data_IF_788732234958
#
_entry.id   IF_788732234958
#
_cell.length_a   1.000
_cell.length_b   1.000
_cell.length_c   1.000
_cell.angle_alpha   90.00
_cell.angle_beta   90.00
_cell.angle_gamma   90.00
#
_symmetry.space_group_name_H-M   'P 1'
#
loop_
_entity.id
_entity.type
_entity.pdbx_description
1 polymer ?
#
# COMPACT_ATOMS: atom_id res chain seq x y z
N UNK A 1 -19.63 14.15 -7.05
CA UNK A 1 -19.00 15.12 -5.68
C UNK A 1 -18.79 14.19 -4.29
N UNK A 2 -19.72 13.96 -3.53
CA UNK A 2 -19.49 13.37 -2.74
C UNK A 2 -18.26 11.84 -1.84
N UNK A 3 -18.10 11.27 -3.17
CA UNK A 3 -17.38 9.81 -2.81
C UNK A 3 -15.65 9.81 -3.15
N UNK A 4 -15.46 11.13 -4.19
CA UNK A 4 -14.21 11.57 -4.48
C UNK A 4 -13.25 12.04 -3.77
N UNK A 5 -13.20 12.38 -2.86
CA UNK A 5 -13.55 13.05 -1.56
C UNK A 5 -12.14 12.06 -0.64
N UNK A 6 -13.16 11.01 -0.29
CA UNK A 6 -12.70 9.96 0.72
C UNK A 6 -11.65 8.88 -0.33
N UNK A 7 -12.11 8.69 -1.61
CA UNK A 7 -11.27 7.70 -2.34
C UNK A 7 -10.20 8.56 -2.56
N UNK A 8 -9.97 9.68 -2.87
CA UNK A 8 -8.73 10.33 -3.28
C UNK A 8 -7.80 10.46 -1.76
N UNK A 9 -8.16 10.25 -0.32
CA UNK A 9 -7.71 10.99 0.26
C UNK A 9 -6.97 8.79 0.95
N UNK A 10 -7.93 7.88 0.62
CA UNK A 10 -7.36 6.72 0.92
C UNK A 10 -6.22 6.62 -0.35
N UNK A 11 -6.53 7.08 -1.82
CA UNK A 11 -5.42 6.33 -2.67
C UNK A 11 -3.90 7.38 -1.74
N UNK A 12 -4.16 8.58 -1.75
CA UNK A 12 -2.91 9.55 -1.01
C UNK A 12 -1.91 8.38 -0.31
N UNK A 13 -3.01 7.98 1.03
CA UNK A 13 -2.24 7.08 2.43
C UNK A 13 -1.97 5.90 1.49
N UNK A 14 -2.46 5.45 0.80
CA UNK A 14 -1.87 3.88 0.32
C UNK A 14 -0.70 4.28 -0.73
N UNK A 15 -0.32 5.17 -1.24
CA UNK A 15 0.78 5.49 -2.21
C UNK A 15 1.55 6.17 -1.07
N UNK A 16 1.71 6.92 -0.25
CA UNK A 16 2.76 7.11 1.30
C UNK A 16 2.99 5.75 1.85
N UNK A 17 2.18 4.96 2.11
CA UNK A 17 2.65 3.28 2.86
C UNK A 17 3.11 2.92 1.90
N UNK A 18 2.89 2.42 0.42
CA UNK A 18 3.89 1.94 -0.23
C UNK A 18 5.18 2.40 -0.91
N UNK A 19 5.55 3.83 -1.03
CA UNK A 19 6.46 4.19 -0.54
C UNK A 19 7.58 4.27 0.92
N UNK A 20 6.63 4.09 2.14
CA UNK A 20 7.94 4.21 3.08
C UNK A 20 8.23 2.69 3.25
N UNK A 21 7.25 1.66 2.77
CA UNK A 21 7.94 0.41 2.98
C UNK A 21 9.16 0.09 2.51
N UNK A 22 9.80 0.46 1.36
CA UNK A 22 11.02 0.24 1.26
C UNK A 22 12.02 0.85 2.21
N UNK A 23 11.54 2.11 2.75
CA UNK A 23 12.79 2.64 4.25
C UNK A 23 13.17 1.47 5.09
N UNK A 24 11.95 0.07 5.27
CA UNK A 24 12.34 -0.57 5.93
C UNK A 24 13.37 -1.92 5.35
N UNK A 25 13.59 -1.86 4.05
CA UNK A 25 14.76 -2.61 3.76
C UNK A 25 16.11 -2.47 4.22
N UNK A 26 16.69 -3.46 5.42
CA UNK A 26 17.62 -3.40 5.53
C UNK A 26 18.99 -3.41 4.61
N UNK A 27 20.16 -2.29 5.15
CA UNK A 27 21.06 -2.41 4.33
C UNK A 27 22.00 -3.79 4.44
N UNK A 28 22.63 -4.49 3.30
CA UNK A 28 23.76 -5.74 3.41
C UNK A 28 24.77 -5.26 4.67
N UNK A 29 25.26 -6.29 5.52
CA UNK A 29 26.37 -5.85 6.48
C UNK A 29 27.78 -6.05 5.66
N UNK A 30 27.80 -6.62 4.46
CA UNK A 30 28.76 -6.98 3.69
C UNK A 30 28.48 -6.35 2.13
N UNK A 31 29.47 -5.69 1.39
CA UNK A 31 28.89 -5.10 0.55
C UNK A 31 29.10 -6.00 -1.06
N UNK A 32 28.94 -7.14 -1.10
CA UNK A 32 29.05 -8.48 -1.74
C UNK A 32 27.78 -8.84 -2.11
N UNK A 33 28.09 -9.99 -3.16
CA UNK A 33 26.80 -10.78 -3.31
C UNK A 33 25.70 -11.45 -2.27
N UNK A 34 26.86 -12.13 -1.61
CA UNK A 34 26.40 -12.81 -0.18
C UNK A 34 25.52 -12.09 0.71
N UNK A 35 26.31 -11.12 0.59
CA UNK A 35 25.60 -9.96 1.39
C UNK A 35 23.94 -9.54 1.06
N UNK A 36 24.08 -9.39 -0.10
CA UNK A 36 22.25 -8.98 -0.68
C UNK A 36 21.77 -10.24 -0.68
N UNK A 37 22.24 -11.76 -0.79
CA UNK A 37 21.78 -12.61 -0.44
C UNK A 37 21.33 -13.23 0.59
N UNK A 38 21.44 -13.05 1.65
CA UNK A 38 21.47 -13.22 3.11
C UNK A 38 19.95 -12.10 3.47
N UNK A 39 19.94 -11.29 2.43
CA UNK A 39 18.73 -10.44 2.97
C UNK A 39 17.07 -10.47 1.98
N UNK A 40 18.13 -12.12 0.85
CA UNK A 40 16.35 -11.95 0.65
C UNK A 40 14.90 -12.71 1.15
N UNK A 41 14.80 -13.16 2.34
CA UNK A 41 13.43 -13.27 2.71
C UNK A 41 13.35 -11.46 3.10
N UNK A 42 14.00 -10.36 3.42
CA UNK A 42 13.37 -9.40 3.56
C UNK A 42 12.22 -8.67 2.60
N UNK A 43 13.59 -8.96 1.16
CA UNK A 43 13.04 -8.47 0.22
C UNK A 43 11.96 -9.16 -0.58
N UNK A 44 12.10 -10.29 -0.36
CA UNK A 44 10.66 -11.25 -0.93
C UNK A 44 9.73 -10.97 0.27
N UNK A 45 9.64 -10.67 1.34
CA UNK A 45 8.64 -10.33 2.43
C UNK A 45 8.27 -8.67 2.38
N UNK A 46 8.70 -7.88 1.50
CA UNK A 46 8.64 -6.41 0.85
C UNK A 46 8.01 -6.62 -0.08
N UNK A 47 8.77 -7.25 -1.16
CA UNK A 47 7.67 -7.50 -2.47
C UNK A 47 6.36 -8.44 -2.33
N UNK A 48 6.41 -9.06 -1.55
CA UNK A 48 5.11 -9.40 -1.17
C UNK A 48 4.23 -8.51 -0.87
N UNK A 49 4.41 -7.77 0.20
CA UNK A 49 3.57 -6.48 1.16
C UNK A 49 3.51 -5.88 -0.17
N UNK A 50 4.32 -5.30 -0.73
CA UNK A 50 3.73 -4.24 -1.68
C UNK A 50 2.78 -4.50 -3.14
N UNK A 51 3.16 -6.10 -2.87
CA UNK A 51 1.58 -6.63 -3.94
C UNK A 51 0.60 -6.70 -3.33
N UNK A 52 0.49 -7.02 -2.04
CA UNK A 52 -0.51 -7.41 -1.79
C UNK A 52 -1.50 -6.10 -1.35
N UNK A 53 -0.51 -4.91 -0.81
CA UNK A 53 -1.07 -3.78 -0.42
C UNK A 53 -1.88 -2.99 -2.20
N UNK A 54 -1.01 -3.13 -3.60
CA UNK A 54 -1.45 -2.93 -4.54
C UNK A 54 -2.68 -3.76 -5.07
N UNK A 55 -2.78 -5.30 -5.01
CA UNK A 55 -3.88 -5.34 -5.43
C UNK A 55 -5.04 -5.35 -4.37
N UNK A 56 -5.08 -4.90 -2.94
CA UNK A 56 -5.89 -4.61 -2.37
C UNK A 56 -6.54 -3.11 -2.67
N UNK A 57 -5.51 -2.36 -2.82
CA UNK A 57 -6.10 -1.09 -3.31
C UNK A 57 -6.81 -1.26 -4.57
N UNK A 58 -6.00 -1.89 -5.75
CA UNK A 58 -6.96 -2.32 -6.87
C UNK A 58 -8.68 -2.72 -6.86
N UNK A 59 -8.75 -3.60 -5.97
CA UNK A 59 -10.16 -4.45 -5.57
C UNK A 59 -10.91 -3.15 -4.36
N UNK A 60 -10.32 -2.34 -3.95
CA UNK A 60 -11.27 -1.37 -3.01
C UNK A 60 -11.40 -0.03 -3.96
N UNK A 61 -10.51 0.23 -4.86
CA UNK A 61 -10.92 1.42 -6.31
C UNK A 61 -12.06 0.59 -6.78
N UNK A 62 -11.95 -0.63 -7.44
CA UNK A 62 -13.20 -1.03 -7.93
C UNK A 62 -14.46 -1.21 -7.43
N UNK A 63 -14.36 -1.91 -6.27
CA UNK A 63 -15.29 -1.35 -5.09
C UNK A 63 -16.06 -0.23 -5.23
N UNK A 64 -15.12 0.41 -5.12
CA UNK A 64 -15.64 2.44 -4.97
C UNK A 64 -16.89 2.22 -6.34
N UNK A 65 -16.77 2.08 -7.13
CA UNK A 65 -17.63 2.63 -8.70
C UNK A 65 -19.03 1.40 -8.11
N UNK A 66 -19.21 0.93 -7.34
CA UNK A 66 -20.51 -0.26 -6.93
C UNK A 66 -20.97 0.19 -6.08
N UNK A 67 -20.70 1.02 -5.03
CA UNK A 67 -20.64 2.01 -4.06
C UNK A 67 -22.00 2.94 -4.37
N UNK A 68 -23.39 3.23 -4.45
CA UNK A 68 -23.97 4.16 -5.24
C UNK A 68 -24.45 5.08 -4.25
N UNK A 69 -24.33 5.09 -2.82
CA UNK A 69 -24.75 6.45 -1.82
C UNK A 69 -23.84 6.24 -0.28
N UNK A 70 -22.97 7.08 -0.35
CA UNK A 70 -22.80 7.61 1.30
C UNK A 70 -23.83 7.94 2.18
N UNK A 71 -23.80 6.80 3.26
CA UNK A 71 -24.99 7.57 3.93
C UNK A 71 -24.11 8.61 4.80
N UNK A 72 -24.26 9.85 4.96
CA UNK A 72 -23.90 10.77 5.77
C UNK A 72 -24.49 11.06 7.04
N UNK A 73 -23.58 10.04 8.05
CA UNK A 73 -24.49 9.86 9.37
C UNK A 73 -24.00 11.28 10.32
N UNK A 74 -23.62 12.76 9.69
CA UNK A 74 -23.94 13.62 10.61
C UNK A 74 -25.32 14.53 10.97
N UNK A 75 -25.93 13.59 11.95
CA UNK A 75 -27.03 14.61 12.33
C UNK A 75 -27.00 14.08 13.58
N UNK A 76 -26.14 14.68 14.73
CA UNK A 76 -26.62 15.05 15.68
C UNK A 76 -25.67 16.36 16.27
#
# INVERSE_FOLDING_TARGET
MGKERPVAFEDAVLAIIMTILVLELKKPETMNWSGLWALRANFFAYALSFFWIGLMWASHHNNWHLVKKLIDKQLV
#
